data_IF_389771559509
#
_entry.id   IF_389771559509
#
_cell.length_a   1.000
_cell.length_b   1.000
_cell.length_c   1.000
_cell.angle_alpha   90.00
_cell.angle_beta   90.00
_cell.angle_gamma   90.00
#
_symmetry.space_group_name_H-M   'P 1'
#
loop_
_entity.id
_entity.type
_entity.pdbx_description
1 polymer ?
#
# COMPACT_ATOMS: atom_id res chain seq x y z
N UNK A 1 -30.13 25.07 18.65
CA UNK A 1 -29.30 24.95 17.78
C UNK A 1 -28.61 24.19 18.27
N UNK A 2 -28.33 22.63 18.12
CA UNK A 2 -27.53 21.82 18.02
C UNK A 2 -26.64 21.80 16.92
N UNK A 3 -24.93 22.41 16.91
CA UNK A 3 -23.89 22.50 15.92
C UNK A 3 -23.76 21.02 16.25
N UNK A 4 -23.78 20.50 15.03
CA UNK A 4 -23.39 18.80 14.79
C UNK A 4 -21.59 19.28 14.52
N UNK A 5 -20.97 18.94 15.08
CA UNK A 5 -19.31 18.24 15.25
C UNK A 5 -19.38 17.47 14.05
N UNK A 6 -18.36 17.53 13.07
CA UNK A 6 -18.25 16.30 12.63
C UNK A 6 -16.90 15.83 12.20
N UNK A 7 -16.52 15.05 13.41
CA UNK A 7 -15.52 14.63 13.61
C UNK A 7 -14.95 13.91 12.32
N UNK A 8 -14.01 14.41 11.62
CA UNK A 8 -13.41 13.97 10.03
C UNK A 8 -12.28 12.98 10.47
N UNK A 9 -12.71 11.49 10.93
CA UNK A 9 -10.87 10.92 11.13
C UNK A 9 -10.16 11.38 10.19
N UNK A 10 -8.94 11.52 10.11
CA UNK A 10 -8.05 11.20 9.48
C UNK A 10 -7.08 9.91 9.39
N UNK A 11 -7.34 8.85 8.83
CA UNK A 11 -6.57 7.83 8.77
C UNK A 11 -5.79 8.13 8.13
N UNK A 12 -4.85 8.15 9.73
CA UNK A 12 -3.74 8.02 9.24
C UNK A 12 -2.72 6.59 8.74
N UNK A 13 -2.43 6.21 7.76
CA UNK A 13 -1.86 5.15 6.70
C UNK A 13 -0.14 5.77 7.79
N UNK A 14 -0.27 4.51 8.63
CA UNK A 14 1.11 4.05 9.18
C UNK A 14 1.83 3.37 8.17
N UNK A 15 2.66 4.72 7.24
CA UNK A 15 4.11 3.94 6.60
C UNK A 15 4.63 3.01 7.49
N UNK A 16 4.65 1.87 6.96
CA UNK A 16 6.03 1.29 8.02
C UNK A 16 7.37 1.86 7.52
N UNK A 17 7.67 2.73 7.69
CA UNK A 17 9.11 3.44 8.13
C UNK A 17 10.36 2.35 8.10
N UNK A 18 10.67 2.23 7.23
CA UNK A 18 11.87 1.74 7.04
C UNK A 18 13.17 2.43 7.45
N UNK A 19 13.62 2.40 8.60
CA UNK A 19 14.74 2.85 8.31
C UNK A 19 16.08 2.16 8.15
N UNK A 20 17.07 2.65 6.97
CA UNK A 20 18.15 1.96 6.48
C UNK A 20 19.21 2.82 6.09
N UNK A 21 20.22 2.07 6.15
CA UNK A 21 21.76 2.75 5.41
C UNK A 21 21.58 3.37 3.77
N UNK A 22 21.77 4.81 3.79
CA UNK A 22 22.09 5.38 2.49
C UNK A 22 23.27 5.48 2.28
N UNK A 23 23.91 5.40 0.60
CA UNK A 23 25.36 5.20 0.25
C UNK A 23 25.74 5.96 -0.65
N UNK A 24 26.31 7.51 -0.57
CA UNK A 24 26.99 8.42 -1.67
C UNK A 24 27.40 7.36 -2.67
N UNK A 25 26.93 8.12 -3.64
CA UNK A 25 27.53 7.44 -5.24
C UNK A 25 28.89 7.08 -4.95
N UNK A 26 29.91 7.74 -4.33
CA UNK A 26 31.14 7.69 -4.32
C UNK A 26 31.63 6.69 -3.25
N UNK A 27 30.13 5.93 -2.50
CA UNK A 27 30.90 4.82 -1.61
C UNK A 27 31.52 5.16 -0.26
N UNK A 28 31.66 6.93 0.15
CA UNK A 28 32.33 7.59 1.22
C UNK A 28 31.84 7.89 2.45
N UNK A 29 30.76 8.54 2.12
CA UNK A 29 29.45 8.82 2.99
C UNK A 29 28.31 7.21 2.66
N UNK A 30 28.01 7.41 4.15
CA UNK A 30 26.79 6.74 4.71
C UNK A 30 25.61 7.31 5.63
N UNK A 31 24.57 7.29 6.02
CA UNK A 31 23.57 7.70 6.66
C UNK A 31 22.39 7.30 6.91
N UNK A 32 21.76 7.07 7.77
CA UNK A 32 20.31 6.43 8.54
C UNK A 32 19.02 7.37 8.08
N UNK A 33 18.58 6.77 7.25
CA UNK A 33 16.92 7.55 7.05
C UNK A 33 16.05 6.23 6.74
N UNK A 34 14.52 7.11 6.94
CA UNK A 34 13.77 6.18 6.94
C UNK A 34 13.22 7.13 5.45
N UNK A 35 12.92 6.15 4.46
CA UNK A 35 12.12 6.07 3.05
C UNK A 35 10.62 6.78 3.15
N UNK A 36 10.85 7.70 2.88
CA UNK A 36 9.19 7.97 2.77
C UNK A 36 8.43 8.35 1.22
N UNK A 37 9.22 8.63 0.05
CA UNK A 37 8.67 8.52 -1.51
C UNK A 37 9.79 8.90 -2.37
N UNK A 38 9.60 8.80 -3.71
CA UNK A 38 10.45 9.33 -4.45
C UNK A 38 10.08 9.55 -5.96
N UNK A 39 10.03 9.93 -6.40
CA UNK A 39 10.12 10.33 -8.33
C UNK A 39 11.00 10.34 -8.89
N UNK A 40 10.96 10.61 -10.05
CA UNK A 40 12.03 10.47 -11.25
C UNK A 40 13.66 10.75 -10.84
N UNK A 41 13.87 11.67 -10.08
CA UNK A 41 15.24 12.21 -9.90
C UNK A 41 15.18 12.72 -8.13
N UNK A 42 14.10 12.34 -7.65
CA UNK A 42 14.63 12.65 -6.13
C UNK A 42 14.03 11.26 -5.46
N UNK A 43 14.85 11.54 -3.98
CA UNK A 43 14.18 10.87 -2.94
C UNK A 43 14.05 11.46 -1.79
N UNK A 44 12.54 11.22 -0.95
CA UNK A 44 12.13 11.86 0.02
C UNK A 44 12.54 10.72 1.11
N UNK A 45 13.19 11.30 2.12
CA UNK A 45 13.68 10.13 3.68
C UNK A 45 13.32 11.40 4.59
N UNK A 46 13.06 10.76 5.54
CA UNK A 46 12.68 10.81 6.88
C UNK A 46 14.11 10.75 7.60
N UNK A 47 15.18 12.30 8.09
CA UNK A 47 16.28 12.07 8.65
C UNK A 47 16.13 12.30 9.99
N UNK A 48 16.60 11.87 11.50
CA UNK A 48 16.13 12.77 12.59
C UNK A 48 15.17 13.56 13.09
N UNK A 49 13.81 13.33 12.12
CA UNK A 49 12.58 13.56 12.35
C UNK A 49 12.36 14.62 11.58
N UNK A 50 13.25 15.46 10.30
CA UNK A 50 13.50 16.02 9.42
C UNK A 50 13.36 15.32 7.88
N UNK A 51 12.10 15.83 7.11
CA UNK A 51 12.42 15.79 5.93
C UNK A 51 13.26 15.98 5.48
N UNK A 52 13.63 15.00 4.54
CA UNK A 52 15.23 15.19 3.53
C UNK A 52 15.08 15.30 1.89
N UNK A 53 15.03 16.12 1.00
CA UNK A 53 14.68 15.85 -0.51
C UNK A 53 16.45 15.70 -1.08
N UNK A 54 16.85 14.76 -1.64
CA UNK A 54 17.98 14.62 -2.21
C UNK A 54 18.17 13.90 -3.79
N UNK A 55 18.64 13.90 -4.36
CA UNK A 55 18.95 13.93 -6.41
C UNK A 55 19.03 12.43 -5.97
N UNK A 56 18.78 11.47 -6.97
CA UNK A 56 19.05 10.06 -7.03
C UNK A 56 20.08 9.56 -7.27
N UNK A 57 20.90 10.71 -8.16
CA UNK A 57 21.83 10.81 -9.00
C UNK A 57 23.15 10.78 -7.72
N UNK A 58 23.17 11.27 -6.80
CA UNK A 58 23.98 11.15 -5.48
C UNK A 58 24.20 10.12 -4.79
N UNK A 59 23.07 8.94 -4.92
CA UNK A 59 23.25 7.90 -4.26
C UNK A 59 23.88 6.39 -4.72
N UNK A 60 24.28 5.21 -4.02
CA UNK A 60 25.02 4.38 -4.93
C UNK A 60 24.15 3.49 -5.61
N UNK A 61 24.45 2.59 -6.81
CA UNK A 61 23.77 2.26 -7.80
C UNK A 61 22.78 1.46 -6.74
N UNK A 62 22.97 0.38 -5.72
CA UNK A 62 22.23 -0.33 -4.99
C UNK A 62 21.42 0.18 -4.28
N UNK A 63 21.54 1.91 -3.88
CA UNK A 63 20.48 2.37 -3.25
C UNK A 63 18.98 2.90 -4.72
N UNK A 64 20.07 3.29 -5.68
CA UNK A 64 18.77 3.64 -6.84
C UNK A 64 17.92 2.00 -7.35
N UNK A 65 18.55 1.05 -7.34
CA UNK A 65 17.99 -0.29 -7.50
C UNK A 65 16.83 -0.42 -6.97
N UNK A 66 16.99 -0.17 -5.23
CA UNK A 66 16.43 -0.29 -4.05
C UNK A 66 15.07 0.71 -4.56
N UNK A 67 15.38 2.16 -4.78
CA UNK A 67 14.29 2.96 -5.18
C UNK A 67 13.36 3.25 -6.32
N UNK A 68 13.83 2.06 -7.43
CA UNK A 68 13.20 1.64 -8.50
C UNK A 68 12.58 0.21 -7.72
N UNK A 69 12.57 -0.39 -7.25
CA UNK A 69 11.82 -1.82 -6.65
C UNK A 69 10.66 -1.05 -5.83
N UNK A 70 10.81 -0.14 -5.16
CA UNK A 70 9.51 0.22 -3.98
C UNK A 70 8.78 1.41 -5.04
N UNK A 71 9.29 2.13 -6.28
CA UNK A 71 8.25 2.73 -6.57
C UNK A 71 7.51 1.42 -7.52
N UNK A 72 8.04 0.62 -8.05
CA UNK A 72 7.06 -0.47 -8.75
C UNK A 72 6.22 -0.76 -7.80
N UNK A 73 6.60 -1.62 -6.46
CA UNK A 73 5.53 -1.86 -5.25
C UNK A 73 4.77 -0.66 -5.24
N UNK A 74 5.22 0.57 -4.87
CA UNK A 74 3.99 1.56 -5.01
C UNK A 74 2.80 1.65 -6.00
N UNK A 75 3.08 1.54 -7.30
CA UNK A 75 2.55 1.49 -8.35
C UNK A 75 0.88 0.56 -8.33
N UNK A 76 2.43 -1.14 -8.16
CA UNK A 76 1.42 -1.69 -8.18
C UNK A 76 0.14 -1.94 -6.82
N UNK A 77 0.72 -1.70 -5.59
CA UNK A 77 -0.08 -1.38 -4.59
C UNK A 77 -1.27 -0.26 -4.33
N UNK A 78 -1.22 0.74 -5.63
CA UNK A 78 -2.20 1.26 -5.85
C UNK A 78 -2.74 0.94 -6.89
N UNK A 79 -2.81 0.52 -7.88
CA UNK A 79 -3.66 -0.19 -9.28
C UNK A 79 -4.49 -1.59 -8.53
N UNK A 80 -3.49 -2.42 -7.60
CA UNK A 80 -4.61 -3.69 -6.82
C UNK A 80 -5.57 -2.64 -6.33
N UNK A 81 -5.76 -1.13 -4.84
CA UNK A 81 -6.32 -0.96 -4.54
C UNK A 81 -7.80 -0.41 -5.47
N UNK A 82 -7.02 0.27 -6.51
CA UNK A 82 -7.89 0.94 -7.31
C UNK A 82 -9.00 -0.49 -8.26
N UNK A 83 -8.12 -1.57 -8.34
CA UNK A 83 -8.85 -2.59 -9.09
C UNK A 83 -9.91 -3.15 -8.13
N UNK A 84 -9.54 -3.30 -6.48
CA UNK A 84 -10.52 -3.76 -5.84
C UNK A 84 -11.63 -2.82 -4.98
N UNK A 85 -11.78 -1.36 -5.36
CA UNK A 85 -12.48 -0.45 -5.48
C UNK A 85 -13.50 -0.47 -6.63
N UNK A 86 -13.02 -0.35 -7.98
CA UNK A 86 -13.99 -0.71 -8.74
C UNK A 86 -14.62 -2.26 -8.85
N UNK A 87 -14.06 -3.34 -8.04
CA UNK A 87 -14.57 -4.65 -8.17
C UNK A 87 -15.70 -4.55 -7.08
N UNK A 88 -15.33 -3.95 -5.96
CA UNK A 88 -16.24 -3.52 -4.97
C UNK A 88 -17.36 -2.92 -5.53
N UNK A 89 -17.46 -1.92 -6.20
CA UNK A 89 -18.55 -0.94 -6.74
C UNK A 89 -19.51 -1.79 -8.04
N UNK A 90 -18.84 -2.89 -8.77
CA UNK A 90 -19.49 -3.67 -9.44
C UNK A 90 -20.30 -4.84 -9.38
N UNK A 91 -21.63 -4.87 -9.91
CA UNK A 91 -23.15 -5.86 -9.30
C UNK A 91 -22.56 -6.76 -9.24
N UNK A 92 -21.19 -7.61 -9.49
CA UNK A 92 -20.43 -8.72 -9.34
C UNK A 92 -20.03 -8.31 -7.97
N UNK A 93 -19.66 -7.60 -7.34
CA UNK A 93 -18.22 -7.49 -6.58
C UNK A 93 -19.66 -7.19 -5.07
N UNK A 94 -20.43 -6.26 -5.48
CA UNK A 94 -22.10 -5.85 -4.54
C UNK A 94 -22.55 -7.54 -4.38
N UNK A 95 -22.72 -8.65 -5.22
CA UNK A 95 -23.42 -9.69 -5.03
C UNK A 95 -22.52 -10.49 -4.05
N UNK A 96 -21.00 -10.59 -4.40
CA UNK A 96 -20.12 -11.17 -3.31
C UNK A 96 -20.15 -10.62 -1.88
N UNK A 97 -20.10 -9.28 -2.02
CA UNK A 97 -19.70 -8.59 -0.65
C UNK A 97 -21.17 -9.25 0.56
N UNK A 98 -21.78 -9.82 0.33
CA UNK A 98 -22.69 -10.39 1.33
C UNK A 98 -22.14 -12.57 1.41
N UNK A 99 -21.17 -12.93 0.78
CA UNK A 99 -20.23 -13.83 1.06
C UNK A 99 -20.43 -13.94 2.71
N UNK A 100 -19.79 -15.29 2.84
CA UNK A 100 -19.88 -15.80 4.41
C UNK A 100 -18.31 -16.61 4.08
N UNK A 101 -17.91 -17.07 4.88
CA UNK A 101 -16.12 -17.87 5.22
C UNK A 101 -16.90 -18.65 6.40
N UNK A 102 -16.54 -19.76 6.20
CA UNK A 102 -16.86 -20.75 7.03
C UNK A 102 -15.57 -21.22 8.21
N UNK A 103 -15.50 -20.42 9.13
CA UNK A 103 -14.63 -20.32 10.32
C UNK A 103 -14.89 -21.34 11.34
N UNK A 104 -14.04 -22.46 11.28
CA UNK A 104 -14.25 -23.31 12.16
C UNK A 104 -15.93 -24.05 12.04
N UNK A 105 -16.72 -24.18 13.34
CA UNK A 105 -18.32 -24.28 12.91
C UNK A 105 -18.94 -23.12 12.20
N UNK A 106 -18.91 -21.67 12.28
CA UNK A 106 -19.62 -20.92 11.73
C UNK A 106 -18.89 -20.17 10.72
N UNK A 107 -20.51 -19.59 10.77
CA UNK A 107 -20.15 -18.75 8.97
C UNK A 107 -19.62 -17.29 9.41
N UNK A 108 -18.72 -16.38 8.99
CA UNK A 108 -18.68 -14.83 9.41
C UNK A 108 -18.44 -14.55 8.04
N UNK A 109 -18.95 -13.03 8.13
CA UNK A 109 -19.04 -12.41 7.02
C UNK A 109 -17.74 -12.34 6.49
N UNK A 110 -17.41 -12.34 5.26
CA UNK A 110 -15.53 -12.29 4.67
C UNK A 110 -16.00 -10.84 3.61
N UNK A 111 -14.74 -10.26 3.73
CA UNK A 111 -14.59 -9.27 2.74
C UNK A 111 -13.03 -9.71 2.14
N UNK A 112 -12.92 -9.27 0.90
CA UNK A 112 -11.98 -9.72 -0.16
C UNK A 112 -11.24 -8.34 0.02
N UNK A 113 -10.45 -8.46 0.71
CA UNK A 113 -9.02 -7.42 1.01
C UNK A 113 -8.24 -6.86 -0.27
N UNK A 114 -8.70 -7.80 -1.77
CA UNK A 114 -7.95 -7.46 -2.61
C UNK A 114 -9.00 -8.40 -3.96
N UNK A 115 -9.01 -7.80 -5.12
CA UNK A 115 -10.11 -8.27 -6.10
C UNK A 115 -9.26 -9.19 -6.75
N UNK A 116 -9.72 -10.70 -6.43
CA UNK A 116 -9.37 -11.82 -6.80
C UNK A 116 -9.02 -11.72 -8.35
N UNK A 117 -8.19 -11.98 -9.29
CA UNK A 117 -7.27 -12.52 -10.56
C UNK A 117 -8.69 -13.39 -11.12
N UNK A 118 -8.77 -14.36 -10.67
CA UNK A 118 -9.74 -15.50 -10.80
C UNK A 118 -10.74 -15.40 -10.00
N UNK A 119 -12.01 -16.03 -10.46
CA UNK A 119 -13.18 -16.72 -9.72
C UNK A 119 -13.66 -18.31 -9.84
N UNK A 120 -13.90 -19.16 -9.04
CA UNK A 120 -14.42 -20.06 -9.34
C UNK A 120 -15.62 -20.13 -8.55
N UNK A 121 -16.94 -20.26 -9.27
CA UNK A 121 -18.20 -20.48 -9.17
C UNK A 121 -18.51 -21.77 -9.44
N UNK A 122 -19.08 -22.89 -7.98
CA UNK A 122 -19.44 -24.19 -7.95
C UNK A 122 -20.88 -23.79 -7.90
N UNK A 123 -21.92 -24.47 -8.91
CA UNK A 123 -23.41 -24.79 -7.73
C UNK A 123 -23.33 -25.99 -7.73
N UNK A 124 -24.06 -26.35 -6.64
CA UNK A 124 -24.53 -27.63 -6.44
C UNK A 124 -25.96 -27.83 -5.99
N UNK A 125 -26.77 -28.58 -6.58
CA UNK A 125 -28.47 -28.34 -5.44
C UNK A 125 -28.72 -30.19 -5.30
N UNK A 126 -29.06 -30.05 -3.93
CA UNK A 126 -29.34 -31.03 -3.26
C UNK A 126 -30.70 -31.14 -3.19
N UNK A 127 -31.66 -32.10 -3.81
CA UNK A 127 -32.58 -32.64 -4.81
C UNK A 127 -33.11 -33.94 -3.56
#
# INVERSE_FOLDING_TARGET
>A
MKKTILLLGALAVSAVSQARTWTSANGENTFEADYLSSDANTVTVLRKGKKVIFKIELLSKDDKTWIEAEAKKAVQADADKKAATEFSESDFGKALGKMQKLDGKKFRKHELETAPKLFLLYFSASW
#
